data_IF_627979350893
#
_entry.id   IF_627979350893
#
_cell.length_a   1.000
_cell.length_b   1.000
_cell.length_c   1.000
_cell.angle_alpha   90.00
_cell.angle_beta   90.00
_cell.angle_gamma   90.00
#
_symmetry.space_group_name_H-M   'P 1'
#
loop_
_entity.id
_entity.type
_entity.pdbx_description
1 polymer ?
#
# COMPACT_ATOMS: atom_id res chain seq x y z
N UNK A 1 -8.72 -21.10 -18.91
CA UNK A 1 -8.57 -19.83 -17.61
C UNK A 1 -8.30 -19.71 -16.09
N UNK A 2 -7.48 -19.27 -15.00
CA UNK A 2 -6.75 -19.69 -14.05
C UNK A 2 -8.17 -18.66 -13.61
N UNK A 3 -9.13 -19.23 -12.41
CA UNK A 3 -9.79 -18.89 -11.94
C UNK A 3 -9.53 -18.09 -10.43
N UNK A 4 -9.21 -16.86 -10.10
CA UNK A 4 -8.47 -16.35 -9.49
C UNK A 4 -10.23 -15.93 -7.98
N UNK A 5 -9.59 -16.00 -7.03
CA UNK A 5 -10.35 -15.70 -5.54
C UNK A 5 -9.77 -13.68 -5.75
N UNK A 6 -11.46 -13.30 -5.48
CA UNK A 6 -11.48 -12.07 -5.49
C UNK A 6 -11.14 -11.38 -3.93
N UNK A 7 -12.23 -11.91 -3.32
CA UNK A 7 -12.87 -11.14 -1.77
C UNK A 7 -12.07 -12.62 -1.03
N UNK A 8 -11.27 -11.89 0.27
CA UNK A 8 -10.74 -12.68 1.45
C UNK A 8 -11.40 -11.97 2.46
N UNK A 9 -10.83 -12.82 3.94
CA UNK A 9 -11.32 -12.19 4.92
C UNK A 9 -10.48 -11.12 5.09
N UNK A 10 -8.81 -11.62 5.43
CA UNK A 10 -8.04 -10.26 5.52
C UNK A 10 -6.84 -10.79 4.84
N UNK A 11 -5.33 -9.64 5.47
CA UNK A 11 -3.98 -9.50 4.33
C UNK A 11 -3.70 -11.12 4.38
N UNK A 12 -3.89 -11.75 5.75
CA UNK A 12 -3.15 -13.06 6.39
C UNK A 12 -3.94 -14.10 4.87
N UNK A 13 -5.45 -14.15 4.71
CA UNK A 13 -5.91 -15.38 3.93
C UNK A 13 -5.56 -14.41 2.39
N UNK A 14 -5.67 -13.15 1.99
CA UNK A 14 -4.88 -13.16 0.64
C UNK A 14 -3.67 -12.87 0.59
N UNK A 15 -2.68 -13.07 1.15
CA UNK A 15 -1.12 -13.44 1.43
C UNK A 15 -1.06 -14.79 1.08
N UNK A 16 -1.46 -15.82 1.83
CA UNK A 16 -1.74 -17.33 1.98
C UNK A 16 -2.11 -17.38 0.38
N UNK A 17 -3.36 -17.39 0.00
CA UNK A 17 -3.58 -17.72 -1.23
C UNK A 17 -2.66 -17.06 -2.67
N UNK A 18 -2.12 -16.08 -2.39
CA UNK A 18 -1.54 -15.56 -3.60
C UNK A 18 -0.15 -15.88 -3.61
N UNK A 19 0.23 -16.39 -2.52
CA UNK A 19 1.71 -16.95 -2.23
C UNK A 19 1.77 -18.39 -3.22
N UNK A 20 0.30 -19.32 -2.68
CA UNK A 20 0.01 -20.59 -3.51
C UNK A 20 0.18 -20.37 -5.06
N UNK A 21 -0.68 -19.30 -5.47
CA UNK A 21 -0.62 -18.56 -6.51
C UNK A 21 0.19 -18.30 -8.04
N UNK A 22 0.95 -17.45 -6.95
CA UNK A 22 2.47 -16.90 -7.93
C UNK A 22 3.31 -18.39 -7.80
N UNK A 23 3.50 -19.07 -6.72
CA UNK A 23 4.16 -20.26 -7.08
C UNK A 23 4.04 -21.45 -8.51
N UNK A 24 2.69 -21.60 -8.22
CA UNK A 24 1.67 -22.21 -9.25
C UNK A 24 1.61 -22.11 -10.29
N UNK A 25 1.56 -20.98 -10.62
CA UNK A 25 0.58 -20.06 -12.06
C UNK A 25 1.29 -18.71 -12.66
N UNK A 26 2.35 -18.36 -11.50
CA UNK A 26 3.18 -17.10 -11.70
C UNK A 26 3.56 -17.37 -13.13
N UNK A 27 3.91 -16.17 -13.79
CA UNK A 27 5.05 -16.00 -15.00
C UNK A 27 6.13 -15.43 -14.75
N UNK A 28 7.71 -15.75 -15.06
CA UNK A 28 8.65 -15.54 -14.74
C UNK A 28 8.57 -13.81 -15.53
N UNK A 29 9.13 -13.16 -15.04
CA UNK A 29 9.27 -11.76 -15.15
C UNK A 29 10.38 -11.14 -14.43
N UNK A 30 11.97 -11.00 -14.87
CA UNK A 30 12.70 -10.93 -14.64
C UNK A 30 13.47 -11.63 -13.53
N UNK A 31 13.43 -11.17 -12.12
CA UNK A 31 14.23 -11.50 -11.16
C UNK A 31 12.63 -12.21 -10.05
N UNK A 32 12.21 -12.21 -10.89
CA UNK A 32 10.45 -12.41 -10.02
C UNK A 32 9.51 -13.67 -10.90
N UNK A 33 8.70 -14.32 -10.26
CA UNK A 33 7.12 -14.57 -10.40
C UNK A 33 6.14 -13.70 -10.85
N UNK A 34 5.33 -13.59 -11.43
CA UNK A 34 4.21 -12.60 -10.92
C UNK A 34 3.07 -13.21 -11.80
N UNK A 35 1.98 -12.64 -11.41
CA UNK A 35 0.32 -12.66 -11.43
C UNK A 35 -0.04 -10.89 -12.01
N UNK A 36 -0.74 -10.61 -13.01
CA UNK A 36 -0.89 -9.38 -13.66
C UNK A 36 -2.52 -9.42 -13.43
N UNK A 37 -2.45 -7.84 -13.11
CA UNK A 37 -3.41 -7.11 -13.07
C UNK A 37 -4.77 -7.79 -11.96
N UNK A 38 -4.10 -7.99 -11.18
CA UNK A 38 -4.69 -8.75 -9.85
C UNK A 38 -5.33 -7.86 -8.96
N UNK A 39 -7.08 -7.97 -8.32
CA UNK A 39 -7.77 -7.07 -8.02
C UNK A 39 -8.11 -8.16 -6.77
N UNK A 40 -8.59 -7.40 -5.92
CA UNK A 40 -9.35 -7.88 -4.34
C UNK A 40 -9.60 -7.54 -3.73
N UNK A 41 -11.10 -7.86 -2.87
CA UNK A 41 -11.17 -7.21 -1.58
C UNK A 41 -10.74 -7.61 0.07
N UNK A 42 -10.69 -7.03 0.88
CA UNK A 42 -10.74 -7.62 2.15
C UNK A 42 -11.59 -6.71 3.03
N UNK A 43 -12.44 -7.81 3.73
CA UNK A 43 -13.60 -8.02 4.58
C UNK A 43 -12.93 -7.31 5.67
N UNK A 44 -11.85 -7.50 6.25
CA UNK A 44 -11.40 -6.80 7.99
C UNK A 44 -10.23 -6.80 7.65
N UNK A 45 -9.95 -4.97 6.60
CA UNK A 45 -8.67 -4.59 6.44
C UNK A 45 -7.26 -4.28 7.77
N UNK A 46 -8.41 -4.27 8.53
CA UNK A 46 -7.56 -4.06 10.21
C UNK A 46 -7.20 -5.62 10.69
N UNK A 47 -7.55 -6.10 10.60
CA UNK A 47 -6.73 -7.63 11.01
C UNK A 47 -5.74 -8.23 10.12
N UNK A 48 -4.68 -7.12 10.67
CA UNK A 48 -3.70 -7.09 9.47
C UNK A 48 -2.37 -8.21 9.80
N UNK A 49 -2.38 -8.88 10.87
CA UNK A 49 -1.15 -9.92 11.01
C UNK A 49 -1.18 -10.93 10.51
N UNK A 50 -0.01 -11.10 9.73
CA UNK A 50 0.51 -11.99 8.80
C UNK A 50 1.05 -13.32 9.46
N UNK A 51 0.39 -14.51 9.64
CA UNK A 51 0.77 -15.52 10.48
C UNK A 51 1.89 -17.12 10.04
N UNK A 52 2.25 -16.48 8.59
CA UNK A 52 2.97 -17.15 7.84
C UNK A 52 4.81 -17.56 8.73
N UNK A 53 4.52 -18.62 8.81
CA UNK A 53 5.97 -18.53 10.12
C UNK A 53 7.51 -18.63 9.43
N UNK A 54 7.67 -18.66 7.90
CA UNK A 54 8.42 -18.38 6.62
C UNK A 54 8.49 -16.54 6.64
N UNK A 55 7.71 -15.83 6.77
CA UNK A 55 8.02 -14.85 6.43
C UNK A 55 8.02 -13.78 7.40
N UNK A 56 7.86 -13.84 8.78
CA UNK A 56 7.95 -13.51 9.59
C UNK A 56 7.96 -12.07 9.82
N UNK A 57 6.92 -12.04 9.57
CA UNK A 57 6.18 -10.59 9.24
C UNK A 57 6.58 -9.53 10.80
N UNK A 58 7.05 -8.29 10.39
CA UNK A 58 7.73 -7.42 11.65
C UNK A 58 6.42 -6.13 11.89
N UNK A 59 5.74 -6.14 12.59
CA UNK A 59 4.00 -5.51 12.77
C UNK A 59 4.88 -4.03 13.65
N UNK A 60 5.88 -4.32 14.30
CA UNK A 60 7.02 -3.04 14.84
C UNK A 60 7.58 -2.30 13.66
N UNK A 61 7.95 -3.00 12.85
CA UNK A 61 8.72 -2.37 11.47
C UNK A 61 7.55 -1.76 10.47
N UNK A 62 6.51 -2.38 10.40
CA UNK A 62 5.06 -1.75 9.67
C UNK A 62 4.29 -0.82 10.45
N UNK A 63 4.21 -0.06 12.22
CA UNK A 63 3.99 0.53 12.52
C UNK A 63 4.94 1.67 12.91
N UNK A 64 5.78 1.18 12.46
CA UNK A 64 7.11 2.19 12.50
C UNK A 64 7.27 3.45 10.76
N UNK A 65 6.93 2.47 9.85
CA UNK A 65 6.55 2.72 9.18
C UNK A 65 5.19 3.47 8.56
N UNK A 66 4.27 3.18 9.10
CA UNK A 66 3.09 3.99 9.37
C UNK A 66 3.34 5.54 9.70
N UNK A 67 4.16 5.78 11.00
CA UNK A 67 4.51 6.46 11.91
C UNK A 67 4.90 7.59 10.81
N UNK A 68 6.06 7.15 9.99
CA UNK A 68 6.95 7.58 9.51
C UNK A 68 6.01 8.28 8.32
N UNK A 69 5.24 8.05 7.24
CA UNK A 69 4.41 8.36 6.51
C UNK A 69 3.46 9.39 7.07
N UNK A 70 2.67 8.89 8.22
CA UNK A 70 2.33 10.14 9.40
C UNK A 70 2.93 11.52 9.49
N UNK A 71 4.39 11.29 9.75
CA UNK A 71 5.56 12.28 9.74
C UNK A 71 5.18 13.62 8.50
N UNK A 72 4.73 12.70 7.41
CA UNK A 72 5.01 13.83 5.97
C UNK A 72 6.24 14.39 5.73
N UNK A 73 7.33 13.58 6.18
CA UNK A 73 8.89 14.05 6.23
C UNK A 73 9.29 12.67 5.33
N UNK A 74 9.98 12.52 4.20
CA UNK A 74 10.07 11.65 3.08
C UNK A 74 11.84 11.11 3.36
N UNK A 75 12.33 11.66 4.69
CA UNK A 75 14.05 11.66 4.91
C UNK A 75 14.16 10.00 5.89
N UNK A 76 14.98 9.45 5.23
CA UNK A 76 14.95 7.86 5.73
C UNK A 76 15.55 8.00 6.91
N UNK A 77 16.43 9.34 7.95
CA UNK A 77 16.67 9.80 8.62
C UNK A 77 15.63 9.43 10.08
N UNK A 78 14.18 10.28 9.54
CA UNK A 78 13.10 10.12 10.22
C UNK A 78 12.73 8.94 10.50
N UNK A 79 12.00 8.21 9.80
CA UNK A 79 12.31 6.80 9.61
C UNK A 79 13.34 5.80 10.86
N UNK A 80 14.51 6.38 10.69
CA UNK A 80 15.71 6.10 11.52
C UNK A 80 15.29 6.78 13.19
N UNK A 81 15.15 7.69 13.45
CA UNK A 81 14.35 7.92 14.48
C UNK A 81 12.90 7.23 15.01
N UNK A 82 12.51 6.94 14.65
CA UNK A 82 10.92 6.37 14.76
C UNK A 82 11.80 4.90 15.18
N UNK A 83 12.11 4.18 14.11
CA UNK A 83 12.66 2.60 14.25
C UNK A 83 13.69 1.90 15.22
N UNK A 84 14.53 3.57 15.44
CA UNK A 84 15.72 2.89 16.27
C UNK A 84 17.00 2.67 15.31
N UNK A 85 16.71 2.58 13.91
CA UNK A 85 17.30 2.08 12.79
C UNK A 85 16.96 2.12 11.69
N UNK A 86 17.98 2.88 10.49
CA UNK A 86 17.43 2.74 9.47
C UNK A 86 17.61 1.94 8.47
N UNK A 87 16.37 1.66 7.55
CA UNK A 87 16.05 -0.71 7.06
C UNK A 87 17.05 -0.52 6.09
N UNK A 88 18.16 -1.00 5.44
CA UNK A 88 19.03 -1.35 4.33
C UNK A 88 18.47 -0.86 3.17
N UNK A 89 16.93 -1.60 3.15
CA UNK A 89 16.70 -1.30 1.76
C UNK A 89 15.85 0.25 1.83
N UNK A 90 15.51 0.64 2.70
CA UNK A 90 15.47 2.65 2.90
C UNK A 90 16.62 3.25 2.15
N UNK A 91 17.75 2.73 2.99
CA UNK A 91 19.12 3.22 2.71
C UNK A 91 19.12 3.14 1.35
N UNK A 92 19.78 2.07 0.55
CA UNK A 92 19.81 1.61 -0.86
C UNK A 92 18.76 2.57 -1.44
N UNK A 93 17.76 2.77 -1.57
CA UNK A 93 16.50 3.55 -2.02
C UNK A 93 16.62 4.82 -2.03
N UNK A 94 17.43 5.28 -0.95
CA UNK A 94 17.31 7.10 -0.53
C UNK A 94 17.92 7.69 -1.77
N UNK A 95 17.55 8.89 -1.97
CA UNK A 95 18.02 9.89 -2.75
C UNK A 95 19.63 10.75 -2.24
N UNK A 96 20.41 11.51 -3.04
CA UNK A 96 21.21 12.47 -2.95
C UNK A 96 20.61 13.35 -1.70
N UNK A 97 19.72 13.18 -1.45
CA UNK A 97 19.30 14.55 -0.33
C UNK A 97 19.02 13.48 0.82
N UNK A 98 18.72 11.73 0.69
CA UNK A 98 18.39 10.99 1.94
C UNK A 98 16.40 10.60 1.82
N UNK A 99 16.18 11.08 0.93
CA UNK A 99 14.63 11.00 0.84
C UNK A 99 13.96 9.84 -0.10
N UNK A 100 13.69 9.24 0.33
CA UNK A 100 12.51 8.38 -0.49
C UNK A 100 10.81 8.81 -1.05
N UNK A 101 10.93 8.81 -2.08
CA UNK A 101 9.46 8.58 -3.25
C UNK A 101 8.27 7.77 -2.50
N UNK A 102 8.93 6.74 -1.83
CA UNK A 102 7.89 5.95 -1.77
C UNK A 102 7.31 6.20 -0.34
N UNK A 103 7.62 7.41 0.70
CA UNK A 103 6.83 7.59 1.31
C UNK A 103 5.63 8.26 1.02
N UNK A 104 4.72 7.34 1.45
CA UNK A 104 3.06 7.51 0.79
C UNK A 104 2.96 8.52 1.43
N UNK A 105 3.31 9.13 2.70
CA UNK A 105 2.63 10.04 3.93
C UNK A 105 2.92 11.97 3.07
N UNK A 106 4.29 11.63 2.64
CA UNK A 106 4.68 13.10 1.99
C UNK A 106 3.72 13.07 0.66
N UNK A 107 3.53 12.45 -0.08
CA UNK A 107 2.63 12.28 -1.10
C UNK A 107 1.51 12.41 -0.74
N UNK A 108 0.84 11.77 -0.14
CA UNK A 108 -0.92 11.83 -0.05
C UNK A 108 -1.19 13.39 1.00
N UNK A 109 0.20 13.99 1.19
CA UNK A 109 0.09 15.14 1.55
C UNK A 109 0.31 16.46 0.87
N UNK A 110 0.92 16.20 0.23
CA UNK A 110 1.90 16.97 -1.19
C UNK A 110 0.70 17.72 -2.06
N UNK A 111 0.95 18.66 -1.75
CA UNK A 111 -0.21 19.81 -2.71
C UNK A 111 -1.70 19.62 -2.03
N UNK A 112 -1.81 19.24 -0.30
CA UNK A 112 -3.03 19.09 0.58
C UNK A 112 -3.96 17.99 0.11
N UNK A 113 -3.55 17.32 -0.62
CA UNK A 113 -4.63 16.46 -1.33
C UNK A 113 -5.22 15.37 -0.29
N UNK A 114 -4.59 15.13 0.94
CA UNK A 114 -5.60 14.37 1.92
C UNK A 114 -6.68 15.40 2.50
N UNK A 115 -6.25 16.63 2.78
CA UNK A 115 -7.56 17.23 3.78
C UNK A 115 -8.67 17.87 2.22
N UNK A 116 -7.88 18.19 1.22
CA UNK A 116 -8.84 18.45 0.14
C UNK A 116 -9.85 17.39 -0.15
N UNK A 117 -9.56 16.03 -0.32
CA UNK A 117 -10.24 14.94 -0.61
C UNK A 117 -11.18 14.74 0.88
N UNK A 118 -10.48 14.60 1.55
CA UNK A 118 -11.98 14.54 2.99
C UNK A 118 -13.08 16.15 3.11
N UNK A 119 -12.46 17.54 2.76
CA UNK A 119 -13.22 18.49 2.56
C UNK A 119 -14.41 18.26 1.45
N UNK A 120 -13.88 17.60 0.38
CA UNK A 120 -14.63 17.19 -0.71
C UNK A 120 -15.24 16.26 -0.65
N UNK A 121 -15.62 15.13 0.39
CA UNK A 121 -16.30 13.99 1.16
C UNK A 121 -17.65 14.56 1.67
N UNK A 122 -16.84 15.37 2.90
CA UNK A 122 -17.88 16.06 3.78
C UNK A 122 -19.10 16.61 3.21
N UNK A 123 -18.75 17.50 2.01
CA UNK A 123 -19.35 18.32 1.71
C UNK A 123 -20.29 17.60 0.28
N UNK A 124 -19.92 16.55 -0.15
CA UNK A 124 -20.15 15.77 -1.34
C UNK A 124 -20.30 14.52 -0.99
N UNK A 125 -21.10 13.75 -0.46
CA UNK A 125 -21.18 12.31 -0.02
C UNK A 125 -20.92 11.29 -0.86
N UNK A 126 -21.71 11.51 -2.23
CA UNK A 126 -21.57 10.94 -3.61
C UNK A 126 -20.41 11.35 -4.60
N UNK A 127 -19.73 11.89 -4.32
CA UNK A 127 -18.56 12.52 -5.00
C UNK A 127 -17.71 11.32 -5.42
N UNK A 128 -17.24 11.63 -6.99
CA UNK A 128 -16.31 10.63 -7.74
C UNK A 128 -14.48 11.21 -7.34
N UNK A 129 -14.49 12.12 -6.89
CA UNK A 129 -13.14 13.20 -7.15
C UNK A 129 -12.55 13.48 -5.82
N UNK A 130 -12.99 12.26 -4.80
CA UNK A 130 -11.89 11.74 -3.87
C UNK A 130 -10.94 10.52 -4.37
N UNK A 131 -10.04 11.32 -5.07
CA UNK A 131 -8.64 10.43 -5.68
C UNK A 131 -7.67 11.03 -5.00
N UNK A 132 -6.49 10.60 -4.60
CA UNK A 132 -5.03 11.35 -4.52
C UNK A 132 -4.31 10.50 -5.13
N UNK A 133 -3.40 11.14 -6.07
CA UNK A 133 -2.26 11.06 -6.89
C UNK A 133 -1.03 10.94 -6.16
N UNK A 134 -0.49 9.66 -5.81
CA UNK A 134 0.82 8.93 -5.46
C UNK A 134 2.16 9.35 -6.79
N UNK A 135 1.37 8.59 -7.59
CA UNK A 135 2.52 9.10 -8.68
C UNK A 135 2.48 10.37 -9.95
N UNK A 136 3.25 10.88 -9.84
CA UNK A 136 3.42 12.64 -10.27
C UNK A 136 4.45 12.62 -11.68
N UNK A 137 3.63 12.79 -12.89
CA UNK A 137 3.98 12.84 -14.47
C UNK A 137 4.98 13.96 -14.52
N UNK A 138 4.97 14.45 -13.84
CA UNK A 138 6.07 15.81 -14.07
C UNK A 138 7.36 15.14 -13.10
N UNK A 139 7.52 14.05 -12.21
CA UNK A 139 8.81 13.66 -11.64
C UNK A 139 8.92 12.39 -12.12
N UNK A 140 8.18 11.89 -13.38
CA UNK A 140 8.69 10.51 -14.02
C UNK A 140 9.93 10.51 -14.38
N UNK A 141 10.14 11.31 -14.94
CA UNK A 141 11.98 11.38 -15.47
C UNK A 141 13.25 10.93 -14.12
N UNK A 142 12.44 11.96 -13.13
CA UNK A 142 13.32 11.60 -11.87
C UNK A 142 13.42 10.19 -10.70
N UNK A 143 12.66 9.52 -10.77
CA UNK A 143 12.41 8.00 -10.60
C UNK A 143 13.37 7.11 -10.89
N UNK A 144 14.68 7.45 -9.97
CA UNK A 144 15.42 6.41 -10.80
C UNK A 144 16.00 5.18 -9.42
N UNK A 145 16.15 5.47 -8.56
CA UNK A 145 16.36 4.43 -7.58
C UNK A 145 14.83 3.95 -6.46
N UNK A 146 14.41 4.63 -5.96
CA UNK A 146 12.67 4.40 -5.69
C UNK A 146 12.06 5.30 -6.55
N UNK A 147 11.07 4.62 -6.81
CA UNK A 147 10.14 4.60 -7.94
C UNK A 147 8.41 4.19 -6.89
N UNK A 148 7.50 5.45 -6.58
CA UNK A 148 6.34 4.62 -6.20
C UNK A 148 5.73 3.53 -7.10
N UNK A 149 5.68 2.44 -5.67
CA UNK A 149 5.11 1.22 -6.52
C UNK A 149 2.80 1.28 -6.49
N UNK A 150 2.71 2.71 -5.34
CA UNK A 150 0.95 2.96 -5.35
C UNK A 150 1.31 4.06 -6.55
N UNK A 151 0.07 4.05 -7.46
CA UNK A 151 0.30 5.57 -8.05
C UNK A 151 -1.12 6.39 -7.90
N UNK A 152 -2.11 6.05 -7.55
CA UNK A 152 -3.52 6.66 -6.99
C UNK A 152 -4.53 5.54 -5.65
N UNK A 153 -5.09 6.32 -5.04
CA UNK A 153 -5.84 5.93 -3.93
C UNK A 153 -7.53 6.56 -4.39
N UNK A 154 -8.40 5.99 -4.19
CA UNK A 154 -9.72 6.51 -4.13
C UNK A 154 -10.10 5.42 -3.27
N UNK A 155 -11.25 6.87 -2.67
CA UNK A 155 -11.89 7.05 -1.63
C UNK A 155 -13.79 7.21 -2.22
N UNK A 156 -14.24 5.97 -1.83
CA UNK A 156 -15.92 6.56 -1.84
C UNK A 156 -16.85 6.35 -0.75
N UNK A 157 -17.99 7.23 -0.65
CA UNK A 157 -18.93 6.89 0.80
C UNK A 157 -19.96 5.85 -0.30
N UNK A 158 -20.07 4.73 0.33
CA UNK A 158 -20.61 3.62 0.15
C UNK A 158 -21.51 3.49 1.00
N UNK A 159 -23.06 3.68 1.21
CA UNK A 159 -24.52 3.15 2.44
C UNK A 159 -23.73 3.48 3.60
N UNK A 160 -23.03 4.75 3.40
CA UNK A 160 -22.56 5.68 4.52
C UNK A 160 -21.32 4.78 5.75
N UNK A 161 -20.63 4.44 4.85
CA UNK A 161 -19.03 3.61 5.13
C UNK A 161 -18.35 4.01 4.35
N UNK A 162 -17.37 4.29 4.37
CA UNK A 162 -15.91 4.81 3.91
C UNK A 162 -15.26 3.40 3.37
N UNK A 163 -15.40 3.25 2.13
CA UNK A 163 -14.55 2.33 0.94
C UNK A 163 -13.68 3.33 0.41
N UNK A 164 -12.44 2.28 0.41
CA UNK A 164 -11.29 2.74 -0.51
C UNK A 164 -10.71 1.79 -1.13
N UNK A 165 -9.72 2.02 -2.49
CA UNK A 165 -9.63 1.48 -3.55
C UNK A 165 -7.89 1.88 -3.91
N UNK A 166 -6.52 0.88 -3.55
CA UNK A 166 -5.42 1.28 -3.76
C UNK A 166 -4.97 0.65 -4.81
N UNK A 167 -4.30 0.87 -6.12
CA UNK A 167 -3.86 0.96 -7.02
C UNK A 167 -2.54 0.95 -7.15
N UNK A 168 -1.69 0.12 -7.35
CA UNK A 168 -0.61 -0.14 -7.54
C UNK A 168 0.03 -0.80 -8.74
N UNK A 169 0.67 -0.05 -9.45
CA UNK A 169 1.90 -0.39 -10.60
C UNK A 169 2.84 -1.84 -10.34
N UNK A 170 3.20 -2.36 -9.37
CA UNK A 170 3.62 -3.49 -8.52
C UNK A 170 3.66 -3.58 -7.05
N UNK A 171 3.30 -4.88 -6.60
CA UNK A 171 3.49 -5.23 -5.70
C UNK A 171 4.02 -6.73 -5.42
N UNK A 172 5.43 -6.26 -4.56
CA UNK A 172 5.61 -7.37 -4.03
C UNK A 172 4.93 -8.64 -2.72
N UNK A 173 4.77 -9.14 -2.65
CA UNK A 173 3.65 -9.88 -2.03
C UNK A 173 4.17 -10.04 -0.65
N UNK A 174 5.83 -10.66 -0.55
CA UNK A 174 6.66 -10.90 0.60
C UNK A 174 7.20 -9.65 1.17
N UNK A 175 7.66 -8.79 0.66
CA UNK A 175 8.02 -7.86 1.27
C UNK A 175 7.25 -6.63 1.40
N UNK A 176 7.06 -5.97 0.49
CA UNK A 176 5.37 -4.92 -0.18
C UNK A 176 4.61 -4.97 1.00
N UNK A 177 3.65 -6.07 0.00
CA UNK A 177 2.09 -6.13 0.55
C UNK A 177 1.58 -6.29 1.96
N UNK A 178 2.54 -6.93 2.91
CA UNK A 178 2.11 -6.65 4.11
C UNK A 178 2.46 -5.76 4.64
N UNK A 179 3.42 -4.50 4.74
CA UNK A 179 3.51 -3.53 5.19
C UNK A 179 2.61 -2.55 4.30
N UNK A 180 2.23 -2.02 3.06
CA UNK A 180 1.49 -1.79 1.87
C UNK A 180 -0.14 -1.78 2.94
N UNK A 181 -0.34 -2.83 2.70
CA UNK A 181 -2.09 -2.99 3.52
C UNK A 181 -1.62 -2.55 4.69
N UNK A 182 -1.00 -2.70 5.99
CA UNK A 182 -1.45 -2.42 7.31
C UNK A 182 -1.37 -0.72 6.89
N UNK A 183 -0.41 -0.06 6.32
CA UNK A 183 -0.29 1.37 6.16
C UNK A 183 -1.64 2.17 5.25
N UNK A 184 -2.31 0.98 4.56
CA UNK A 184 -3.67 1.59 3.72
C UNK A 184 -4.51 1.60 4.97
N UNK A 185 -4.69 0.32 5.01
CA UNK A 185 -5.85 0.16 6.50
C UNK A 185 -6.03 0.93 7.11
N UNK A 186 -4.39 1.38 7.97
CA UNK A 186 -4.50 2.67 8.82
C UNK A 186 -4.75 4.27 8.23
N UNK A 187 -4.50 4.43 7.01
CA UNK A 187 -5.11 5.43 6.59
C UNK A 187 -6.30 5.58 5.84
N UNK A 188 -6.92 4.50 5.56
CA UNK A 188 -8.48 3.87 5.51
C UNK A 188 -9.09 4.44 7.18
N UNK A 189 -8.86 3.56 7.94
CA UNK A 189 -9.03 4.23 9.43
C UNK A 189 -9.21 5.70 9.59
N UNK A 190 -7.90 6.59 9.54
CA UNK A 190 -7.87 7.74 9.72
C UNK A 190 -8.56 8.50 9.60
N UNK A 191 -8.69 8.29 7.49
CA UNK A 191 -9.86 9.39 7.12
C UNK A 191 -11.91 8.80 7.41
N UNK A 192 -11.83 7.54 7.17
CA UNK A 192 -13.02 7.23 8.01
C UNK A 192 -13.50 8.16 9.75
N UNK A 193 -12.50 7.80 10.56
CA UNK A 193 -12.54 8.72 11.86
C UNK A 193 -12.27 10.44 11.57
N UNK A 194 -11.66 10.65 10.52
CA UNK A 194 -11.88 12.52 10.51
C UNK A 194 -13.30 12.60 9.88
N UNK A 195 -13.99 11.45 9.08
CA UNK A 195 -15.60 12.10 8.74
C UNK A 195 -16.35 11.08 9.27
N UNK A 196 -15.73 10.87 10.80
CA UNK A 196 -17.03 10.65 11.47
C UNK A 196 -18.33 8.97 11.04
N UNK A 197 -17.54 8.36 10.26
CA UNK A 197 -18.60 7.47 9.80
C UNK A 197 -17.78 6.02 9.72
N UNK A 198 -17.88 5.22 9.63
CA UNK A 198 -17.46 3.46 9.23
C UNK A 198 -16.59 3.14 8.49
N UNK A 199 -15.84 2.48 8.46
CA UNK A 199 -15.08 1.67 7.67
C UNK A 199 -15.70 1.29 6.76
N UNK A 200 -15.48 0.91 5.08
CA UNK A 200 -16.47 -0.03 4.62
C UNK A 200 -14.82 -1.01 3.72
N UNK A 201 -15.34 -1.06 2.69
CA UNK A 201 -14.44 -2.53 1.68
C UNK A 201 -13.07 -1.43 1.40
N UNK A 202 -12.10 -2.41 1.81
CA UNK A 202 -10.47 -2.16 1.16
C UNK A 202 -10.46 -3.15 0.30
N UNK A 203 -10.44 -2.09 -1.23
CA UNK A 203 -10.00 -2.33 -2.19
C UNK A 203 -8.08 -2.72 -2.61
N UNK A 204 -7.65 -3.65 -3.45
CA UNK A 204 -6.15 -3.85 -3.48
C UNK A 204 -5.77 -4.28 -4.92
N UNK A 205 -5.94 -3.60 -5.63
CA UNK A 205 -5.35 -3.86 -6.88
C UNK A 205 -3.69 -3.36 -7.62
N UNK A 206 -2.87 -4.53 -7.80
CA UNK A 206 -1.50 -4.90 -8.38
C UNK A 206 -1.99 -5.56 -10.00
N UNK A 207 -1.17 -4.08 -10.36
CA UNK A 207 -0.86 -4.57 -11.94
C UNK A 207 0.28 -5.76 -12.15
N UNK A 208 1.26 -5.56 -11.32
CA UNK A 208 2.35 -6.56 -11.34
C UNK A 208 2.34 -7.55 -9.58
N UNK A 209 1.74 -8.28 -9.43
CA UNK A 209 1.91 -9.15 -7.76
C UNK A 209 2.93 -10.12 -7.92
N UNK A 210 3.69 -9.97 -7.25
CA UNK A 210 4.81 -10.87 -7.32
C UNK A 210 5.38 -11.49 -6.35
N UNK A 211 6.78 -12.87 -6.41
CA UNK A 211 7.79 -13.13 -5.33
C UNK A 211 8.78 -12.67 -6.16
N UNK A 212 10.21 -12.55 -5.96
CA UNK A 212 11.16 -13.12 -5.92
C UNK A 212 11.48 -14.05 -5.90
N UNK A 213 12.43 -14.49 -7.09
CA UNK A 213 12.81 -16.16 -7.51
C UNK A 213 13.14 -16.44 -5.72
N UNK A 214 14.37 -16.05 -5.21
CA UNK A 214 14.40 -16.23 -3.49
C UNK A 214 13.26 -16.42 -2.56
N UNK A 215 12.21 -15.74 -2.76
CA UNK A 215 11.17 -16.49 -2.28
C UNK A 215 10.11 -17.40 -2.50
N UNK A 216 10.00 -18.06 -3.78
CA UNK A 216 9.61 -19.43 -4.17
C UNK A 216 9.90 -20.19 -3.94
N UNK A 217 8.94 -21.18 -3.50
CA UNK A 217 9.10 -22.86 -3.26
C UNK A 217 9.95 -23.21 -4.31
#
# INVERSE_FOLDING_TARGET
>A
MIKIETRFKNADSAYKYFYKMINKYGIPFGDTKALFNIGFYLDFPLEVDITDKKRQWNKEYASAEWKWYLSGDPSVEKLGEIYGKIPPIWDKMADSQRRCRSNYGWQWERNFQLDHIIAKLRTLKDTRHAAISIYDGKEISTYAKDTPCTYAIQFTILQGKLDMAVLMRSNDLWYGFCNDQYCFAMLQKMVAERLSIEMGDYYHFAHNLHLYNNKLK
#
